data_IF_229227459780
#
_entry.id   IF_229227459780
#
_cell.length_a   1.000
_cell.length_b   1.000
_cell.length_c   1.000
_cell.angle_alpha   90.00
_cell.angle_beta   90.00
_cell.angle_gamma   90.00
#
_symmetry.space_group_name_H-M   'P 1'
#
loop_
_entity.id
_entity.type
_entity.pdbx_description
1 polymer ?
#
# COMPACT_ATOMS: atom_id res chain seq x y z
N UNK A 1 -28.87 -46.53 5.64
CA UNK A 1 -29.77 -47.46 4.27
C UNK A 1 -30.72 -46.30 3.37
N UNK A 2 -30.39 -46.38 2.52
CA UNK A 2 -30.80 -45.25 0.98
C UNK A 2 -31.95 -46.77 0.73
N UNK A 3 -33.06 -45.95 -0.04
CA UNK A 3 -34.04 -47.08 -0.71
C UNK A 3 -33.59 -47.51 -2.15
N UNK A 4 -33.59 -48.81 -2.18
CA UNK A 4 -32.83 -49.50 -3.47
C UNK A 4 -33.42 -49.14 -4.86
N UNK A 5 -35.05 -48.70 -4.68
CA UNK A 5 -35.93 -48.24 -5.55
C UNK A 5 -35.51 -46.74 -6.48
N UNK A 6 -34.85 -45.60 -5.68
CA UNK A 6 -34.44 -44.59 -6.59
C UNK A 6 -33.23 -44.98 -7.46
N UNK A 7 -33.90 -44.66 -8.68
CA UNK A 7 -32.44 -44.40 -9.84
C UNK A 7 -32.27 -42.88 -9.64
N UNK A 8 -31.28 -43.13 -8.57
CA UNK A 8 -30.63 -41.09 -8.79
C UNK A 8 -29.59 -41.00 -10.27
N UNK A 9 -30.61 -40.33 -11.25
CA UNK A 9 -29.99 -39.87 -12.21
C UNK A 9 -29.20 -39.09 -12.12
N UNK A 10 -28.06 -39.22 -11.46
CA UNK A 10 -27.23 -38.16 -11.30
C UNK A 10 -26.53 -37.02 -12.93
N UNK A 11 -27.74 -36.45 -12.96
CA UNK A 11 -27.14 -35.49 -14.00
C UNK A 11 -26.44 -34.32 -13.12
N UNK A 12 -24.88 -34.51 -12.76
CA UNK A 12 -24.35 -33.52 -12.38
C UNK A 12 -23.39 -32.28 -13.38
N UNK A 13 -24.80 -31.67 -14.24
CA UNK A 13 -24.17 -30.30 -14.97
C UNK A 13 -23.96 -29.35 -14.07
N UNK A 14 -22.72 -29.19 -12.94
CA UNK A 14 -22.52 -27.84 -11.85
C UNK A 14 -22.56 -27.10 -13.19
N UNK A 15 -23.20 -25.44 -12.81
CA UNK A 15 -23.09 -25.15 -13.07
C UNK A 15 -21.39 -24.14 -13.22
N UNK A 16 -21.11 -23.68 -14.18
CA UNK A 16 -20.01 -22.81 -13.68
C UNK A 16 -19.78 -21.76 -12.55
N UNK A 17 -21.10 -21.17 -12.73
CA UNK A 17 -21.19 -20.09 -11.28
C UNK A 17 -20.49 -21.19 -10.31
N UNK A 18 -21.85 -22.08 -9.92
CA UNK A 18 -21.79 -22.96 -8.70
C UNK A 18 -20.03 -23.75 -8.35
N UNK A 19 -19.21 -24.01 -9.49
CA UNK A 19 -18.16 -24.68 -9.52
C UNK A 19 -17.15 -22.89 -8.69
N UNK A 20 -17.19 -22.04 -9.41
CA UNK A 20 -16.62 -20.80 -9.19
C UNK A 20 -16.95 -20.48 -7.78
N UNK A 21 -18.05 -20.44 -7.29
CA UNK A 21 -18.36 -20.20 -5.68
C UNK A 21 -18.09 -21.11 -5.24
N UNK A 22 -17.61 -22.34 -5.44
CA UNK A 22 -17.14 -23.62 -3.93
C UNK A 22 -15.77 -23.30 -4.31
N UNK A 23 -15.13 -23.19 -5.25
CA UNK A 23 -13.55 -22.56 -5.67
C UNK A 23 -13.41 -21.66 -4.53
N UNK A 24 -14.07 -20.46 -5.13
CA UNK A 24 -13.51 -19.50 -4.01
C UNK A 24 -14.05 -19.63 -2.57
N UNK A 25 -14.90 -20.12 -2.34
CA UNK A 25 -14.91 -20.40 -0.75
C UNK A 25 -14.10 -21.67 -0.06
N UNK A 26 -13.32 -22.65 -0.79
CA UNK A 26 -12.50 -23.18 -0.55
C UNK A 26 -10.84 -22.50 -0.59
N UNK A 27 -10.37 -21.83 -1.52
CA UNK A 27 -8.95 -21.03 -1.80
C UNK A 27 -9.08 -19.78 -1.27
N UNK A 28 -10.43 -18.72 -1.09
CA UNK A 28 -10.16 -17.93 -0.57
C UNK A 28 -9.34 -17.24 0.75
N UNK A 29 -8.49 -18.24 1.19
CA UNK A 29 -7.50 -17.98 2.34
C UNK A 29 -5.94 -17.88 1.43
N UNK A 30 -6.03 -18.71 0.13
CA UNK A 30 -4.79 -18.80 -0.64
C UNK A 30 -5.07 -17.56 -1.24
N UNK A 31 -5.83 -17.41 -2.02
CA UNK A 31 -5.95 -16.24 -2.51
C UNK A 31 -5.44 -15.14 -2.02
N UNK A 32 -6.11 -14.73 -0.60
CA UNK A 32 -6.09 -13.46 -0.06
C UNK A 32 -4.21 -13.32 0.90
N UNK A 33 -3.74 -14.31 0.77
CA UNK A 33 -2.39 -14.82 0.93
C UNK A 33 -1.09 -14.28 -0.37
N UNK A 34 -1.59 -14.99 -1.28
CA UNK A 34 -1.05 -14.43 -2.43
C UNK A 34 -0.92 -12.60 -2.80
N UNK A 35 -2.51 -11.75 -2.86
CA UNK A 35 -2.29 -10.82 -2.55
C UNK A 35 -1.27 -10.20 -1.56
N UNK A 36 -1.60 -10.59 -0.85
CA UNK A 36 -0.10 -9.96 0.60
C UNK A 36 1.08 -10.44 -0.32
N UNK A 37 1.26 -11.39 -0.49
CA UNK A 37 2.91 -11.63 -1.08
C UNK A 37 3.54 -10.85 -2.67
N UNK A 38 2.23 -10.55 -3.14
CA UNK A 38 2.09 -10.08 -3.97
C UNK A 38 2.60 -8.28 -3.80
N UNK A 39 2.20 -7.77 -3.24
CA UNK A 39 1.87 -6.22 -2.60
C UNK A 39 3.56 -7.03 -2.07
N UNK A 40 3.62 -7.75 -1.01
CA UNK A 40 5.31 -7.28 -0.65
C UNK A 40 6.73 -7.12 -1.76
N UNK A 41 6.41 -8.12 -2.56
CA UNK A 41 7.24 -8.29 -3.73
C UNK A 41 7.01 -6.58 -4.96
N UNK A 42 5.93 -6.20 -4.59
CA UNK A 42 5.33 -4.55 -4.58
C UNK A 42 6.21 -3.43 -4.45
N UNK A 43 6.33 -3.95 -3.10
CA UNK A 43 7.05 -2.79 -1.91
C UNK A 43 8.39 -3.20 -2.53
N UNK A 44 9.03 -4.39 -2.27
CA UNK A 44 10.25 -5.05 -2.47
C UNK A 44 11.18 -4.20 -3.95
N UNK A 45 10.01 -3.42 -4.83
CA UNK A 45 10.40 -3.06 -6.02
C UNK A 45 10.55 -1.38 -5.84
N UNK A 46 9.48 -0.70 -4.88
CA UNK A 46 9.41 0.32 -4.67
C UNK A 46 10.92 0.56 -3.92
N UNK A 47 10.99 0.03 -2.80
CA UNK A 47 12.17 0.09 -1.92
C UNK A 47 13.71 0.06 -2.76
N UNK A 48 13.93 -1.03 -3.32
CA UNK A 48 14.56 -1.25 -4.16
C UNK A 48 15.20 0.12 -5.40
N UNK A 49 14.41 0.46 -5.70
CA UNK A 49 14.48 1.72 -6.67
C UNK A 49 14.72 2.87 -5.30
N UNK A 50 14.16 3.18 -4.39
CA UNK A 50 14.64 3.77 -3.28
C UNK A 50 15.90 4.18 -2.71
N UNK A 51 16.32 2.48 -2.98
CA UNK A 51 17.87 2.19 -1.97
C UNK A 51 19.07 2.76 -3.24
N UNK A 52 18.59 2.40 -4.42
CA UNK A 52 19.16 2.74 -5.70
C UNK A 52 19.26 4.37 -6.08
N UNK A 53 18.92 4.96 -5.52
CA UNK A 53 18.43 6.02 -5.91
C UNK A 53 17.75 7.11 -7.26
N UNK A 54 17.09 5.97 -7.24
CA UNK A 54 16.52 5.81 -8.82
C UNK A 54 14.50 6.66 -8.66
N UNK A 55 13.83 6.75 -9.39
CA UNK A 55 11.97 6.87 -9.40
C UNK A 55 11.60 5.88 -9.12
N UNK A 56 10.83 6.34 -7.87
CA UNK A 56 10.18 5.06 -6.82
C UNK A 56 8.85 4.71 -8.28
N UNK A 57 8.75 3.68 -8.61
CA UNK A 57 7.64 3.29 -9.44
C UNK A 57 6.21 2.92 -8.85
N UNK A 58 4.79 3.74 -9.31
CA UNK A 58 3.81 3.25 -9.21
C UNK A 58 3.71 1.54 -8.25
N UNK A 59 3.04 1.44 -7.45
CA UNK A 59 2.49 0.42 -7.07
C UNK A 59 2.27 -0.87 -8.39
N UNK A 60 1.39 -0.41 -9.06
CA UNK A 60 0.81 -1.08 -10.46
C UNK A 60 2.27 -1.18 -11.43
N UNK A 61 2.79 -0.55 -11.54
CA UNK A 61 4.31 -0.74 -12.62
C UNK A 61 4.68 -2.40 -11.79
N UNK A 62 5.24 -1.52 -10.72
CA UNK A 62 6.08 -2.80 -9.73
C UNK A 62 5.45 -3.91 -9.80
N UNK A 63 4.00 -4.16 -9.43
CA UNK A 63 3.64 -5.60 -9.45
C UNK A 63 3.47 -5.89 -10.99
N UNK A 64 3.35 -5.27 -12.25
CA UNK A 64 3.61 -5.82 -13.68
C UNK A 64 5.00 -5.71 -13.84
N UNK A 65 6.18 -5.15 -13.19
CA UNK A 65 7.26 -5.59 -13.27
C UNK A 65 7.48 -7.32 -12.69
N UNK A 66 6.76 -7.55 -11.93
CA UNK A 66 6.70 -9.16 -10.96
C UNK A 66 6.48 -10.34 -12.04
N UNK A 67 5.33 -9.40 -13.24
CA UNK A 67 4.82 -10.56 -14.30
C UNK A 67 6.09 -10.50 -15.38
N UNK A 68 6.72 -9.14 -15.11
CA UNK A 68 7.73 -9.51 -16.80
C UNK A 68 8.56 -10.42 -16.33
N UNK A 69 8.63 -11.39 -17.78
CA UNK A 69 9.63 -12.36 -17.94
C UNK A 69 11.06 -11.90 -18.07
N UNK A 70 12.25 -12.09 -17.67
CA UNK A 70 12.71 -13.64 -16.91
C UNK A 70 12.35 -13.79 -15.98
N UNK A 71 13.33 -12.60 -14.92
CA UNK A 71 13.39 -12.71 -13.12
C UNK A 71 12.90 -12.78 -12.50
N UNK A 72 11.64 -11.84 -11.87
CA UNK A 72 10.28 -12.36 -10.47
C UNK A 72 9.47 -13.27 -11.15
N UNK A 73 9.05 -13.65 -12.57
CA UNK A 73 8.51 -15.13 -12.60
C UNK A 73 9.02 -16.46 -12.53
N UNK A 74 10.08 -16.49 -13.26
CA UNK A 74 10.75 -17.75 -12.59
C UNK A 74 10.99 -18.07 -11.12
N UNK A 75 10.63 -17.26 -10.42
CA UNK A 75 10.72 -17.75 -9.13
C UNK A 75 9.25 -17.92 -8.73
N UNK A 76 8.23 -17.43 -9.25
CA UNK A 76 7.12 -17.79 -8.72
C UNK A 76 6.12 -18.87 -9.50
N UNK A 77 7.13 -19.46 -10.13
CA UNK A 77 6.65 -21.09 -11.00
C UNK A 77 7.61 -21.90 -10.32
N UNK A 78 8.94 -21.66 -9.83
CA UNK A 78 9.87 -22.48 -9.02
C UNK A 78 9.64 -22.71 -7.72
N UNK A 79 8.97 -21.88 -7.50
CA UNK A 79 8.47 -21.99 -5.67
C UNK A 79 7.97 -23.00 -5.43
N UNK A 80 6.10 -23.32 -6.06
CA UNK A 80 5.02 -23.89 -5.83
C UNK A 80 6.18 -25.31 -6.31
N UNK A 81 6.88 -25.75 -7.05
CA UNK A 81 7.58 -26.93 -7.31
C UNK A 81 8.38 -27.32 -6.38
N UNK A 82 9.42 -26.90 -5.78
CA UNK A 82 10.21 -26.72 -4.38
C UNK A 82 9.20 -27.28 -3.17
N UNK A 83 8.39 -26.67 -3.05
CA UNK A 83 7.76 -27.18 -2.01
C UNK A 83 6.17 -27.90 -2.21
N UNK A 84 6.18 -28.31 -3.21
CA UNK A 84 5.81 -29.54 -3.49
C UNK A 84 6.80 -30.68 -3.42
N UNK A 85 8.44 -30.78 -3.62
CA UNK A 85 9.03 -31.15 -3.70
C UNK A 85 9.25 -31.57 -1.85
N UNK A 86 9.33 -29.99 -1.05
CA UNK A 86 9.44 -30.53 0.18
C UNK A 86 8.59 -31.25 0.97
N UNK A 87 6.62 -31.02 0.55
CA UNK A 87 5.85 -31.78 1.30
C UNK A 87 5.88 -33.35 0.54
N UNK A 88 6.36 -33.52 -0.49
CA UNK A 88 6.93 -35.10 -1.09
C UNK A 88 8.17 -35.81 0.05
N UNK A 89 9.28 -34.66 0.53
CA UNK A 89 10.01 -35.65 1.40
C UNK A 89 9.12 -35.15 3.04
N UNK A 90 8.83 -34.56 3.59
CA UNK A 90 8.67 -33.88 5.03
C UNK A 90 7.10 -34.43 5.25
N UNK A 91 5.89 -35.35 4.08
CA UNK A 91 4.57 -35.68 4.80
C UNK A 91 4.63 -36.69 4.59
N UNK A 92 3.79 -37.40 5.71
CA UNK A 92 3.74 -38.89 5.49
C UNK A 92 2.27 -38.72 4.77
N UNK A 93 1.29 -38.23 5.02
CA UNK A 93 -0.71 -38.35 4.71
C UNK A 93 -0.69 -38.23 3.43
N UNK A 94 -1.81 -38.32 2.59
CA UNK A 94 -2.48 -38.84 1.38
C UNK A 94 -1.43 -36.99 0.93
N UNK A 95 -0.58 -37.52 -0.23
CA UNK A 95 -0.52 -36.20 -0.52
C UNK A 95 -1.29 -36.03 -2.04
N UNK A 96 -2.15 -34.61 -2.17
CA UNK A 96 -2.33 -33.99 -3.34
C UNK A 96 -1.71 -34.71 -4.93
N UNK A 97 -2.42 -34.73 -6.06
CA UNK A 97 -1.85 -35.37 -7.09
C UNK A 97 -0.89 -33.72 -7.71
N UNK A 98 0.69 -34.03 -7.85
CA UNK A 98 0.91 -33.04 -7.91
C UNK A 98 0.69 -31.73 -9.06
N UNK A 99 0.11 -32.72 -10.32
CA UNK A 99 -0.82 -31.62 -11.47
C UNK A 99 -1.65 -31.10 -10.88
N UNK A 100 -2.60 -31.56 -9.98
CA UNK A 100 -3.65 -31.37 -9.28
C UNK A 100 -3.31 -29.41 -8.48
N UNK A 101 -2.38 -29.69 -6.74
CA UNK A 101 -1.71 -29.20 -6.66
C UNK A 101 -1.25 -28.07 -7.69
N UNK A 102 -0.36 -28.04 -8.39
CA UNK A 102 0.32 -26.99 -9.45
C UNK A 102 -0.61 -26.05 -10.16
N UNK A 103 -1.74 -27.01 -10.54
CA UNK A 103 -2.93 -25.99 -11.11
C UNK A 103 -3.63 -25.10 -10.43
N UNK A 104 -4.51 -25.63 -8.96
CA UNK A 104 -4.75 -24.90 -8.38
C UNK A 104 -4.15 -23.80 -7.73
N UNK A 105 -2.54 -24.06 -7.14
CA UNK A 105 -2.05 -22.32 -6.72
C UNK A 105 -1.84 -21.52 -7.92
N UNK A 106 -1.40 -22.07 -9.20
CA UNK A 106 -1.23 -21.27 -10.20
C UNK A 106 -2.70 -20.54 -10.98
N UNK A 107 -3.75 -21.10 -10.80
CA UNK A 107 -5.12 -20.39 -10.86
C UNK A 107 -5.47 -18.96 -9.53
N UNK A 108 -5.33 -19.81 -8.15
CA UNK A 108 -5.39 -19.02 -7.54
C UNK A 108 -4.10 -17.99 -7.47
N UNK A 109 -3.48 -18.04 -7.97
CA UNK A 109 -1.56 -17.00 -7.92
C UNK A 109 -2.48 -15.98 -8.94
N UNK A 110 -3.12 -16.47 -10.20
CA UNK A 110 -3.37 -15.24 -11.06
C UNK A 110 -4.59 -14.69 -10.80
N UNK A 111 -5.80 -15.30 -10.17
CA UNK A 111 -6.85 -14.72 -9.62
C UNK A 111 -6.66 -13.56 -8.14
N UNK A 112 -5.50 -13.79 -7.60
CA UNK A 112 -4.55 -12.53 -6.72
C UNK A 112 -4.38 -11.72 -7.55
N UNK A 113 -3.50 -11.59 -8.37
CA UNK A 113 -3.00 -10.86 -9.40
C UNK A 113 -3.58 -9.83 -9.48
N UNK A 114 -5.00 -10.33 -10.57
CA UNK A 114 -6.26 -9.92 -11.21
C UNK A 114 -7.07 -9.25 -9.47
N UNK A 115 -7.02 -9.64 -8.79
CA UNK A 115 -8.02 -8.88 -7.55
C UNK A 115 -6.99 -7.80 -7.48
N UNK A 116 -5.76 -8.39 -7.18
CA UNK A 116 -4.58 -6.84 -6.52
C UNK A 116 -4.79 -5.84 -7.81
N UNK A 117 -4.25 -6.05 -8.45
CA UNK A 117 -4.35 -4.87 -10.20
C UNK A 117 -5.80 -4.11 -9.42
N UNK A 118 -7.16 -5.00 -9.67
CA UNK A 118 -8.60 -4.49 -10.02
C UNK A 118 -8.57 -3.31 -8.22
N UNK A 119 -7.88 -3.79 -7.07
CA UNK A 119 -7.78 -3.25 -5.87
C UNK A 119 -7.07 -1.80 -6.58
N UNK A 120 -6.29 -2.21 -6.71
CA UNK A 120 -4.93 -1.04 -6.68
C UNK A 120 -6.03 0.12 -8.12
N UNK A 121 -6.53 -0.32 -8.95
CA UNK A 121 -6.85 0.63 -10.29
C UNK A 121 -7.95 1.35 -9.51
N UNK A 122 -9.02 0.73 -8.91
CA UNK A 122 -10.43 0.94 -8.13
C UNK A 122 -10.11 1.82 -7.20
N UNK A 123 -9.29 2.00 -6.14
CA UNK A 123 -8.73 2.77 -5.33
C UNK A 123 -8.38 3.81 -5.71
N UNK A 124 -7.26 3.97 -6.68
CA UNK A 124 -6.25 4.96 -7.21
C UNK A 124 -7.17 6.37 -8.43
N UNK A 125 -8.10 5.17 -8.73
CA UNK A 125 -9.55 5.84 -9.57
C UNK A 125 -10.10 6.77 -8.55
N UNK A 126 -10.53 6.00 -7.31
CA UNK A 126 -11.46 6.72 -6.35
C UNK A 126 -10.70 7.98 -5.70
N UNK A 127 -9.60 7.83 -5.34
CA UNK A 127 -8.63 8.48 -4.56
C UNK A 127 -8.23 10.19 -5.72
N UNK A 128 -8.10 9.51 -7.17
CA UNK A 128 -8.07 10.78 -8.01
C UNK A 128 -9.16 11.52 -8.43
N UNK A 129 -10.46 10.81 -8.34
CA UNK A 129 -11.44 11.47 -8.37
C UNK A 129 -11.94 12.38 -7.23
N UNK A 130 -11.40 11.72 -6.14
CA UNK A 130 -12.19 12.40 -4.62
C UNK A 130 -10.78 13.82 -4.86
N UNK A 131 -9.89 13.92 -5.30
CA UNK A 131 -8.43 15.04 -4.90
C UNK A 131 -9.04 15.97 -5.87
N UNK A 132 -9.70 15.68 -7.10
CA UNK A 132 -9.99 16.65 -8.30
C UNK A 132 -11.23 17.17 -7.66
N UNK A 133 -12.19 16.01 -7.51
CA UNK A 133 -13.18 17.09 -6.56
C UNK A 133 -13.16 17.82 -5.93
N UNK A 134 -11.79 17.47 -5.24
CA UNK A 134 -11.94 18.48 -3.97
C UNK A 134 -10.81 19.83 -4.35
N UNK A 135 -10.10 20.09 -4.90
CA UNK A 135 -9.29 21.03 -5.64
C UNK A 135 -9.84 21.56 -6.67
N UNK A 136 -10.89 21.19 -7.29
CA UNK A 136 -12.08 22.09 -8.14
C UNK A 136 -12.78 22.84 -6.91
N UNK A 137 -13.65 21.88 -5.97
CA UNK A 137 -14.76 22.98 -5.28
C UNK A 137 -13.76 23.60 -4.66
N UNK A 138 -12.17 23.58 -4.14
CA UNK A 138 -11.28 24.62 -3.39
C UNK A 138 -11.29 25.61 -4.77
N UNK A 139 -10.66 25.70 -5.57
CA UNK A 139 -10.69 26.53 -6.41
C UNK A 139 -11.95 27.62 -7.13
N UNK A 140 -13.03 27.15 -7.24
CA UNK A 140 -14.58 27.44 -7.69
C UNK A 140 -14.41 27.99 -6.28
N UNK A 141 -14.65 28.38 -5.26
CA UNK A 141 -14.87 28.77 -3.85
C UNK A 141 -13.90 29.78 -3.65
N UNK A 142 -12.35 29.45 -3.39
CA UNK A 142 -11.63 30.69 -3.81
C UNK A 142 -12.26 31.83 -4.95
N UNK A 143 -12.46 31.22 -6.04
CA UNK A 143 -13.06 32.80 -6.59
C UNK A 143 -14.56 32.77 -6.63
N UNK A 144 -15.28 32.45 -5.91
CA UNK A 144 -16.05 33.35 -4.81
C UNK A 144 -15.65 33.98 -3.99
N UNK A 145 -14.76 33.70 -2.92
CA UNK A 145 -14.31 34.42 -1.92
C UNK A 145 -13.65 35.66 -1.79
N UNK A 146 -13.38 36.24 -3.21
CA UNK A 146 -13.00 37.54 -3.57
C UNK A 146 -14.14 38.79 -4.34
N UNK A 147 -15.25 37.76 -3.85
CA UNK A 147 -16.86 38.83 -3.73
C UNK A 147 -17.50 38.47 -2.65
N UNK A 148 -17.47 38.02 -1.92
CA UNK A 148 -18.52 38.02 -0.62
C UNK A 148 -17.19 37.01 0.74
N UNK A 149 -17.15 38.74 1.93
CA UNK A 149 -16.56 38.75 3.16
C UNK A 149 -17.44 37.30 3.95
N UNK A 150 -17.41 36.22 3.96
CA UNK A 150 -18.29 35.34 4.74
C UNK A 150 -17.23 34.61 5.90
N UNK A 151 -16.99 35.54 7.16
CA UNK A 151 -16.02 34.83 8.06
C UNK A 151 -16.45 33.57 8.86
N UNK A 152 -17.99 33.53 8.86
CA UNK A 152 -18.69 32.40 9.25
C UNK A 152 -18.51 30.40 7.99
N UNK A 153 -18.53 30.93 6.79
CA UNK A 153 -18.04 29.93 6.21
C UNK A 153 -16.68 29.66 6.22
N UNK A 154 -15.72 30.67 5.66
CA UNK A 154 -14.81 30.43 6.16
C UNK A 154 -14.04 30.22 7.56
N UNK A 155 -14.95 29.91 8.75
CA UNK A 155 -15.34 29.37 9.58
C UNK A 155 -14.95 27.45 9.70
N UNK A 156 -16.27 27.56 9.25
CA UNK A 156 -16.75 26.21 8.93
C UNK A 156 -15.74 25.47 7.69
N UNK A 157 -15.12 26.20 7.01
CA UNK A 157 -14.41 25.55 5.64
C UNK A 157 -12.88 25.02 6.42
N UNK A 158 -12.30 26.35 7.27
CA UNK A 158 -11.20 26.09 8.45
C UNK A 158 -11.46 24.49 9.23
N UNK A 159 -12.53 24.70 9.71
CA UNK A 159 -12.94 23.27 10.25
C UNK A 159 -13.04 21.93 9.54
N UNK A 160 -13.26 22.21 8.44
CA UNK A 160 -12.73 20.92 7.25
C UNK A 160 -11.62 20.76 6.17
N UNK A 161 -10.89 22.22 6.49
CA UNK A 161 -9.59 22.38 5.93
C UNK A 161 -8.57 22.77 7.10
N UNK A 162 -8.68 22.41 8.20
CA UNK A 162 -8.10 23.01 9.57
C UNK A 162 -8.10 21.59 10.06
N UNK A 163 -7.83 20.65 9.84
CA UNK A 163 -6.81 19.13 10.08
C UNK A 163 -5.77 19.75 10.14
N UNK A 164 -4.99 20.79 10.00
CA UNK A 164 -4.39 21.70 9.72
C UNK A 164 -3.94 22.54 11.13
N UNK A 165 -5.34 22.37 12.32
CA UNK A 165 -5.81 23.01 13.19
C UNK A 165 -5.53 22.18 14.77
N UNK A 166 -4.98 21.60 14.44
CA UNK A 166 -4.22 20.85 15.46
C UNK A 166 -2.55 21.53 15.52
N UNK A 167 -2.76 22.72 15.46
CA UNK A 167 -1.34 23.06 15.63
C UNK A 167 -0.42 22.47 16.30
N UNK A 168 -0.67 21.58 17.13
CA UNK A 168 -0.28 20.54 18.78
C UNK A 168 -0.24 19.41 17.41
N UNK A 169 -0.29 19.04 16.27
CA UNK A 169 0.34 18.08 15.23
C UNK A 169 1.41 18.68 14.37
N UNK A 170 1.62 19.45 14.13
CA UNK A 170 3.27 19.95 13.94
C UNK A 170 3.95 19.50 14.07
N UNK A 171 4.33 18.44 15.82
CA UNK A 171 5.62 18.30 15.83
C UNK A 171 6.13 16.89 15.23
N UNK A 172 4.92 15.70 14.81
CA UNK A 172 4.88 14.29 14.37
C UNK A 172 3.25 13.84 14.10
N UNK A 173 2.66 13.80 12.97
CA UNK A 173 1.66 13.06 13.43
C UNK A 173 1.39 11.90 13.57
N UNK A 174 2.68 11.22 13.15
CA UNK A 174 2.62 9.89 13.20
C UNK A 174 2.65 9.27 14.78
N UNK A 175 3.23 10.01 15.79
CA UNK A 175 3.05 9.79 16.95
C UNK A 175 1.43 9.66 17.82
N UNK A 176 1.09 10.72 17.16
CA UNK A 176 -0.69 10.87 17.39
C UNK A 176 -1.61 9.65 17.04
N UNK A 177 -1.02 9.47 15.86
CA UNK A 177 -1.49 7.86 15.17
C UNK A 177 -1.29 7.35 16.31
N UNK A 178 -0.27 6.73 16.56
CA UNK A 178 0.25 5.73 17.60
C UNK A 178 -0.52 6.06 18.62
N UNK A 179 -0.52 7.18 19.51
CA UNK A 179 -0.90 7.18 20.88
C UNK A 179 -2.79 6.59 20.20
N UNK A 180 -3.38 6.81 19.54
CA UNK A 180 -4.77 6.45 18.97
C UNK A 180 -4.62 5.20 18.50
N UNK A 181 -3.67 4.66 17.67
CA UNK A 181 -4.29 2.89 17.39
C UNK A 181 -3.14 1.78 18.37
N UNK A 182 -2.47 2.03 19.16
CA UNK A 182 -1.84 1.23 19.79
C UNK A 182 -2.61 0.64 21.32
N UNK A 183 -3.73 1.36 22.21
CA UNK A 183 -4.28 1.45 22.82
C UNK A 183 -5.52 0.94 21.93
N UNK A 184 -6.27 0.88 21.20
CA UNK A 184 -7.24 0.61 20.66
C UNK A 184 -7.13 -0.79 20.15
N UNK A 185 -5.99 -0.85 19.52
CA UNK A 185 -5.56 -2.60 19.33
C UNK A 185 -5.45 -3.22 20.86
N UNK A 186 -4.60 -2.88 21.60
CA UNK A 186 -4.58 -3.34 22.77
C UNK A 186 -5.61 -3.96 23.74
N UNK A 187 -6.79 -2.94 23.75
CA UNK A 187 -7.83 -3.06 24.53
C UNK A 187 -9.10 -3.39 23.85
N UNK A 188 -9.14 -2.84 22.49
CA UNK A 188 -10.39 -2.92 21.83
C UNK A 188 -10.83 -3.83 20.65
N UNK A 189 -9.76 -3.75 20.00
CA UNK A 189 -9.91 -4.62 18.54
C UNK A 189 -8.67 -4.26 17.63
N UNK A 190 -8.18 -5.24 17.13
CA UNK A 190 -7.20 -5.16 16.41
C UNK A 190 -7.71 -4.08 14.90
N UNK A 191 -8.79 -5.00 14.62
CA UNK A 191 -9.21 -4.26 13.12
C UNK A 191 -9.47 -2.75 13.43
N UNK A 192 -10.05 -2.29 14.40
CA UNK A 192 -10.64 -1.10 14.69
C UNK A 192 -9.23 0.14 14.59
N UNK A 193 -7.89 -0.51 15.18
CA UNK A 193 -7.13 0.35 15.43
C UNK A 193 -6.38 0.27 13.89
N UNK A 194 -6.62 -0.88 13.26
CA UNK A 194 -5.70 -1.04 11.47
C UNK A 194 -6.71 -0.11 10.76
N UNK A 195 -7.70 0.24 11.36
CA UNK A 195 -8.78 1.21 10.35
C UNK A 195 -8.87 2.36 10.65
N UNK A 196 -7.96 2.73 12.11
CA UNK A 196 -8.15 4.43 11.91
C UNK A 196 -6.55 4.65 11.14
N UNK A 197 -5.56 3.37 11.44
CA UNK A 197 -4.33 3.81 10.54
C UNK A 197 -4.80 3.97 9.11
N UNK A 198 -5.39 2.68 8.63
CA UNK A 198 -5.41 2.96 7.08
C UNK A 198 -6.66 4.46 6.67
N UNK A 199 -7.44 5.39 7.48
CA UNK A 199 -7.59 6.41 7.72
C UNK A 199 -6.74 7.30 7.53
N UNK A 200 -5.43 7.14 8.38
CA UNK A 200 -4.51 8.22 8.30
C UNK A 200 -3.83 7.97 7.03
N UNK A 201 -3.63 6.76 6.37
CA UNK A 201 -2.80 6.53 5.13
C UNK A 201 -3.57 6.94 3.88
N UNK A 202 -4.89 7.27 3.86
CA UNK A 202 -6.00 7.36 2.96
C UNK A 202 -5.93 8.97 3.26
N UNK A 203 -5.65 9.94 4.23
CA UNK A 203 -5.37 11.10 4.53
C UNK A 203 -4.22 11.72 3.89
N UNK A 204 -3.17 10.91 4.20
CA UNK A 204 -1.85 11.60 3.81
C UNK A 204 -2.15 11.25 2.27
N UNK A 205 -2.48 9.97 1.35
CA UNK A 205 -2.43 9.66 0.38
C UNK A 205 -2.70 11.57 -0.77
N UNK A 206 -3.88 11.24 0.18
CA UNK A 206 -4.78 12.27 -0.65
C UNK A 206 -4.30 13.88 -0.39
N UNK A 207 -3.66 13.86 0.73
CA UNK A 207 -2.84 15.38 0.39
C UNK A 207 -1.87 15.25 -0.55
N UNK A 208 -1.11 14.50 -0.43
CA UNK A 208 -0.08 14.66 -1.32
C UNK A 208 -1.11 14.63 -2.89
N UNK A 209 -2.09 13.80 -3.11
CA UNK A 209 -2.29 14.47 -4.13
C UNK A 209 -2.81 15.33 -4.85
N UNK A 210 -3.96 16.47 -3.73
CA UNK A 210 -4.09 17.26 -3.66
C UNK A 210 -3.61 18.21 -4.33
N UNK A 211 -1.97 18.29 -3.50
CA UNK A 211 -0.74 19.17 -3.37
C UNK A 211 -0.17 19.33 -4.82
N UNK A 212 0.13 17.90 -5.38
CA UNK A 212 0.09 17.45 -6.89
C UNK A 212 -0.48 18.38 -7.79
N UNK A 213 -1.88 18.01 -7.74
CA UNK A 213 -2.95 18.54 -8.60
C UNK A 213 -3.04 20.35 -8.54
N UNK A 214 -2.89 20.49 -7.28
CA UNK A 214 -3.20 22.07 -7.09
C UNK A 214 -2.00 22.82 -8.10
N UNK A 215 -0.74 21.89 -7.98
CA UNK A 215 0.76 22.65 -8.69
C UNK A 215 0.37 22.93 -9.66
N UNK A 216 0.18 21.36 -9.93
CA UNK A 216 -0.17 21.19 -11.56
C UNK A 216 -1.20 21.92 -12.27
N UNK A 217 -2.17 22.06 -11.65
CA UNK A 217 -3.16 23.37 -12.25
C UNK A 217 -2.78 24.55 -12.03
N UNK A 218 -2.01 24.97 -11.47
CA UNK A 218 -1.10 25.84 -11.02
C UNK A 218 0.00 26.41 -12.53
N UNK A 219 1.16 25.49 -12.96
CA UNK A 219 1.53 25.28 -13.79
C UNK A 219 0.96 25.12 -15.24
N UNK A 220 -0.27 24.45 -15.10
CA UNK A 220 -0.96 24.70 -16.71
C UNK A 220 -1.42 25.96 -16.92
N UNK A 221 -2.11 27.04 -15.61
CA UNK A 221 -2.47 28.22 -15.92
C UNK A 221 -1.38 29.49 -15.76
N UNK A 222 -0.13 29.25 -15.47
CA UNK A 222 0.77 30.48 -15.85
C UNK A 222 1.47 29.82 -17.13
N UNK A 223 1.48 28.87 -18.00
CA UNK A 223 2.10 28.38 -19.04
C UNK A 223 0.54 29.19 -19.98
N UNK A 224 -0.70 29.13 -19.73
CA UNK A 224 -1.88 29.49 -20.55
C UNK A 224 -1.83 30.94 -20.71
N UNK A 225 -1.04 31.43 -19.33
CA UNK A 225 -1.01 33.24 -19.39
C UNK A 225 0.24 33.63 -19.53
N UNK A 226 1.33 33.20 -19.94
CA UNK A 226 2.44 32.86 -20.57
C UNK A 226 2.13 33.04 -22.10
N UNK A 227 1.33 31.77 -22.51
CA UNK A 227 1.08 31.85 -23.89
C UNK A 227 0.20 32.80 -24.64
N UNK A 228 -0.41 33.25 -24.09
CA UNK A 228 -1.80 34.56 -24.23
C UNK A 228 -0.87 35.58 -23.73
N UNK A 229 0.28 36.13 -23.26
CA UNK A 229 1.05 37.04 -23.67
C UNK A 229 2.00 37.19 -24.70
N UNK A 230 2.29 35.61 -25.14
CA UNK A 230 3.18 35.65 -26.48
C UNK A 230 1.99 35.84 -27.93
N UNK A 231 1.33 35.36 -27.66
CA UNK A 231 0.33 34.92 -28.85
C UNK A 231 -0.92 36.05 -28.92
N UNK A 232 -0.76 36.86 -30.18
CA UNK A 232 -2.35 37.71 -29.67
C UNK A 232 -3.51 36.95 -30.54
N UNK A 233 -4.90 37.06 -30.23
CA UNK A 233 -5.80 36.65 -30.02
C UNK A 233 -5.43 35.77 -31.46
N UNK A 234 -5.70 34.32 -31.47
CA UNK A 234 -6.11 33.07 -32.09
C UNK A 234 -6.31 31.97 -31.34
N UNK A 235 -7.76 31.46 -31.47
CA UNK A 235 -8.71 30.79 -31.17
C UNK A 235 -8.55 29.63 -31.11
N UNK A 236 -8.40 28.92 -32.51
CA UNK A 236 -7.86 27.52 -33.26
C UNK A 236 -7.05 26.86 -32.33
N UNK A 237 -5.80 27.66 -32.19
CA UNK A 237 -4.66 26.78 -31.17
C UNK A 237 -4.90 26.65 -29.63
N UNK A 238 -6.09 26.96 -28.84
CA UNK A 238 -6.62 27.37 -27.77
C UNK A 238 -6.96 25.67 -27.37
N UNK A 239 -7.98 25.29 -28.04
CA UNK A 239 -8.30 23.90 -27.81
C UNK A 239 -7.86 22.71 -27.93
N UNK A 240 -6.27 22.54 -28.96
CA UNK A 240 -5.31 21.84 -28.87
C UNK A 240 -4.81 22.00 -27.27
N UNK A 241 -4.27 22.83 -27.15
CA UNK A 241 -3.59 23.02 -25.69
C UNK A 241 -4.42 22.47 -24.52
N UNK A 242 -5.71 22.50 -24.22
CA UNK A 242 -6.58 22.20 -23.00
C UNK A 242 -6.39 20.49 -23.43
N UNK A 243 -6.24 19.65 -24.15
CA UNK A 243 -6.23 18.62 -24.83
C UNK A 243 -4.94 17.96 -24.19
N UNK A 244 -4.03 18.67 -24.50
CA UNK A 244 -2.33 18.23 -24.08
C UNK A 244 -2.22 18.78 -22.76
N UNK A 245 -3.11 19.69 -22.29
CA UNK A 245 -2.70 20.14 -20.81
C UNK A 245 -3.48 18.66 -19.51
N UNK A 246 -4.48 18.27 -20.36
CA UNK A 246 -5.34 17.30 -19.73
C UNK A 246 -4.54 16.04 -19.83
N UNK A 247 -3.28 15.96 -20.53
CA UNK A 247 -2.65 14.87 -20.90
C UNK A 247 -1.34 14.80 -20.04
N UNK A 248 -0.94 16.33 -19.81
CA UNK A 248 -0.32 16.48 -18.79
C UNK A 248 -0.59 16.43 -17.32
N UNK A 249 -1.75 16.20 -17.04
CA UNK A 249 -2.24 15.26 -15.46
C UNK A 249 -2.20 14.13 -15.52
N UNK A 250 -1.64 13.17 -16.59
CA UNK A 250 -1.33 12.09 -16.61
C UNK A 250 -0.06 11.28 -15.91
N UNK A 251 0.22 10.49 -15.76
CA UNK A 251 1.62 10.53 -15.78
C UNK A 251 2.30 10.08 -17.39
N UNK A 252 2.87 11.47 -17.34
CA UNK A 252 3.60 10.88 -18.68
C UNK A 252 5.29 10.47 -18.30
N UNK A 253 5.82 9.51 -19.22
CA UNK A 253 6.58 8.53 -19.23
C UNK A 253 8.09 8.93 -18.97
N UNK A 254 9.41 8.95 -17.85
CA UNK A 254 10.32 9.96 -17.35
C UNK A 254 11.41 9.63 -18.47
N UNK A 255 11.74 11.09 -18.41
CA UNK A 255 13.18 11.42 -19.39
C UNK A 255 13.73 11.23 -18.46
N UNK A 256 15.05 10.38 -18.82
CA UNK A 256 16.19 10.11 -18.24
C UNK A 256 17.17 11.30 -18.03
N UNK A 257 17.24 11.85 -16.86
CA UNK A 257 17.84 13.26 -16.81
C UNK A 257 17.51 14.39 -15.98
N UNK A 258 16.22 14.69 -15.90
CA UNK A 258 15.68 16.01 -15.68
C UNK A 258 15.67 16.11 -13.94
N UNK A 259 15.93 17.30 -13.46
CA UNK A 259 16.02 17.45 -12.45
C UNK A 259 14.55 17.55 -11.02
N UNK A 260 14.76 16.46 -10.45
CA UNK A 260 13.05 16.17 -10.06
C UNK A 260 12.24 17.19 -9.59
N UNK A 261 11.44 17.80 -10.16
CA UNK A 261 10.27 18.40 -10.11
C UNK A 261 9.30 18.32 -8.52
N UNK A 262 9.06 19.79 -8.02
CA UNK A 262 8.13 19.44 -6.62
C UNK A 262 7.22 18.19 -6.86
N UNK A 263 5.89 18.72 -8.16
CA UNK A 263 5.43 17.68 -8.71
C UNK A 263 5.42 16.40 -8.49
N UNK A 264 6.55 16.19 -9.27
CA UNK A 264 6.91 14.76 -9.51
C UNK A 264 7.22 14.20 -8.05
N UNK A 265 7.46 14.96 -7.08
CA UNK A 265 7.98 14.19 -5.73
C UNK A 265 6.82 13.93 -5.23
N UNK A 266 5.87 14.55 -5.14
CA UNK A 266 4.68 14.77 -4.39
C UNK A 266 3.98 13.43 -5.15
N UNK A 267 3.97 13.01 -6.03
CA UNK A 267 3.36 12.03 -7.14
C UNK A 267 4.34 10.68 -6.42
N UNK A 268 5.35 10.32 -6.18
CA UNK A 268 6.26 9.98 -5.92
C UNK A 268 6.22 9.51 -4.29
N UNK A 269 5.87 10.09 -3.65
CA UNK A 269 5.22 10.33 -2.43
C UNK A 269 3.75 9.41 -1.91
N UNK A 270 3.05 9.74 -3.27
CA UNK A 270 1.51 9.00 -2.96
C UNK A 270 1.49 8.02 -3.62
N UNK A 271 2.63 7.35 -4.78
CA UNK A 271 2.50 6.00 -5.10
C UNK A 271 3.17 5.11 -4.15
N UNK A 272 4.47 5.76 -3.32
CA UNK A 272 4.99 4.85 -1.99
C UNK A 272 3.60 4.99 -1.30
N UNK A 273 3.03 5.62 -0.39
CA UNK A 273 1.78 5.16 0.50
C UNK A 273 0.48 4.96 -0.05
N UNK A 274 0.74 4.65 -1.04
CA UNK A 274 -0.84 3.94 -2.24
C UNK A 274 -0.14 2.31 -1.84
N UNK A 275 1.12 1.91 -2.02
CA UNK A 275 0.88 0.60 -2.15
C UNK A 275 1.28 0.04 -0.29
N UNK A 276 1.71 0.87 0.78
CA UNK A 276 1.54 0.50 2.32
C UNK A 276 0.08 1.06 2.11
N UNK A 277 -0.85 1.86 1.87
CA UNK A 277 -2.03 1.89 2.25
C UNK A 277 -2.43 0.56 1.32
N UNK A 278 -2.84 -0.18 0.31
CA UNK A 278 -2.95 -1.15 -0.04
C UNK A 278 -2.76 -2.50 0.63
N UNK A 279 -1.26 -2.99 1.15
CA UNK A 279 -1.12 -3.43 2.00
C UNK A 279 -1.68 -3.41 3.45
N UNK A 280 -2.11 -2.75 4.01
CA UNK A 280 -2.60 -2.25 5.32
C UNK A 280 -4.22 -2.56 5.12
N UNK A 281 -4.77 -2.12 3.98
CA UNK A 281 -6.70 -2.25 3.58
C UNK A 281 -6.61 -3.87 3.58
N UNK A 282 -5.44 -4.59 3.12
CA UNK A 282 -5.62 -5.89 2.72
C UNK A 282 -5.58 -6.84 4.44
N UNK A 283 -4.67 -6.19 4.99
CA UNK A 283 -4.52 -7.10 6.48
C UNK A 283 -5.79 -6.24 7.25
N UNK A 284 -6.44 -5.30 7.20
CA UNK A 284 -7.83 -4.81 7.80
C UNK A 284 -8.57 -5.99 7.39
N UNK A 285 -8.91 -6.06 6.15
CA UNK A 285 -9.80 -7.14 5.72
C UNK A 285 -9.62 -8.54 6.27
N UNK A 286 -8.62 -8.95 6.46
CA UNK A 286 -8.30 -10.25 7.14
C UNK A 286 -8.75 -10.46 8.56
N UNK A 287 -9.30 -9.34 9.29
CA UNK A 287 -9.23 -8.89 10.35
C UNK A 287 -10.73 -9.11 10.45
N UNK A 288 -11.79 -8.79 9.26
CA UNK A 288 -13.20 -8.04 9.24
C UNK A 288 -14.18 -9.40 9.96
N UNK A 289 -13.75 -10.45 9.56
CA UNK A 289 -14.44 -11.76 9.85
C UNK A 289 -14.79 -11.65 11.80
N UNK A 290 -13.60 -11.53 12.22
CA UNK A 290 -13.20 -11.05 13.81
C UNK A 290 -13.76 -9.96 14.38
N UNK A 291 -13.88 -9.22 13.43
CA UNK A 291 -14.59 -7.84 14.32
C UNK A 291 -16.18 -7.83 13.98
N UNK A 292 -16.95 -8.73 12.91
CA UNK A 292 -18.28 -8.97 12.91
C UNK A 292 -18.27 -9.86 14.28
N UNK A 293 -18.01 -10.99 14.38
CA UNK A 293 -17.74 -11.74 15.36
C UNK A 293 -17.87 -11.10 16.54
N UNK A 294 -17.07 -10.21 17.13
CA UNK A 294 -17.00 -9.18 18.16
C UNK A 294 -18.07 -8.32 18.52
N UNK A 295 -18.40 -7.71 17.33
CA UNK A 295 -20.13 -7.39 17.48
C UNK A 295 -21.02 -7.83 17.72
N UNK A 296 -20.74 -8.68 17.14
CA UNK A 296 -21.87 -10.30 17.14
C UNK A 296 -22.35 -10.33 19.23
N UNK A 297 -21.01 -10.04 19.27
CA UNK A 297 -20.66 -10.50 21.33
C UNK A 297 -20.83 -9.60 22.06
N UNK A 298 -20.97 -8.02 21.97
CA UNK A 298 -20.94 -7.59 22.74
C UNK A 298 -21.87 -7.37 23.38
N UNK A 299 -21.92 -7.72 24.78
CA UNK A 299 -22.52 -7.55 26.00
C UNK A 299 -22.32 -9.52 26.74
N UNK A 300 -21.95 -10.08 26.29
CA UNK A 300 -21.77 -11.17 26.96
C UNK A 300 -20.33 -11.72 27.75
N UNK A 301 -19.83 -10.43 27.96
CA UNK A 301 -18.56 -10.97 28.91
C UNK A 301 -17.13 -11.30 28.07
N UNK A 302 -15.97 -9.80 28.06
CA UNK A 302 -14.96 -9.63 27.26
C UNK A 302 -13.75 -11.05 27.49
N UNK A 303 -13.42 -11.64 26.85
CA UNK A 303 -12.04 -11.78 27.06
C UNK A 303 -10.98 -10.81 26.64
N UNK A 304 -10.24 -10.13 26.33
CA UNK A 304 -9.22 -9.09 26.24
C UNK A 304 -8.37 -9.99 25.37
N UNK A 305 -8.35 -9.23 23.63
CA UNK A 305 -7.07 -10.00 22.89
C UNK A 305 -6.32 -10.49 23.22
N UNK A 306 -5.66 -11.80 23.28
CA UNK A 306 -3.99 -12.26 23.72
C UNK A 306 -3.10 -11.67 23.23
N UNK A 307 -2.42 -11.27 24.32
CA UNK A 307 -1.23 -10.69 24.39
C UNK A 307 -0.27 -10.53 22.99
N UNK A 308 0.10 -12.00 23.06
CA UNK A 308 1.05 -12.24 21.27
C UNK A 308 0.18 -11.51 20.45
N UNK A 309 -0.92 -11.70 20.51
CA UNK A 309 -1.83 -11.13 19.19
C UNK A 309 -2.04 -9.11 18.90
N UNK A 310 -1.95 -9.17 19.95
CA UNK A 310 -1.91 -7.58 20.69
C UNK A 310 -0.34 -7.16 20.06
N UNK A 311 0.44 -8.42 20.27
CA UNK A 311 1.99 -7.45 20.28
C UNK A 311 1.95 -7.95 18.59
N UNK A 312 1.92 -8.82 17.40
CA UNK A 312 1.58 -8.87 16.43
C UNK A 312 0.96 -7.78 15.94
N UNK A 313 -0.08 -7.20 16.82
CA UNK A 313 -0.80 -6.13 15.66
C UNK A 313 -0.06 -5.11 16.00
N UNK A 314 0.85 -4.68 17.04
CA UNK A 314 1.40 -3.52 17.55
C UNK A 314 2.72 -3.89 16.30
N UNK A 315 3.11 -4.59 16.15
CA UNK A 315 4.34 -4.75 14.93
C UNK A 315 3.77 -4.08 13.75
N UNK A 316 2.20 -5.00 13.24
CA UNK A 316 1.46 -3.96 12.11
C UNK A 316 1.87 -2.74 12.20
N UNK A 317 0.91 -2.21 13.16
CA UNK A 317 0.82 -0.97 13.44
C UNK A 317 2.29 0.11 12.83
N UNK A 318 3.54 -0.55 13.48
CA UNK A 318 4.54 0.00 13.36
C UNK A 318 5.12 0.06 12.21
N UNK A 319 4.75 -0.87 11.28
CA UNK A 319 5.25 -0.94 9.94
C UNK A 319 3.72 -0.02 8.61
N UNK A 320 2.90 0.28 9.23
CA UNK A 320 2.46 1.78 8.42
C UNK A 320 2.87 2.93 8.97
N UNK A 321 3.05 3.29 10.48
CA UNK A 321 3.48 4.38 10.85
C UNK A 321 5.64 4.47 10.48
N UNK A 322 5.64 3.52 10.24
CA UNK A 322 7.35 3.78 9.74
C UNK A 322 8.13 3.38 9.04
N UNK A 323 7.34 2.38 7.87
CA UNK A 323 7.66 1.86 6.75
C UNK A 323 7.32 3.15 5.68
N UNK A 324 6.59 3.65 6.23
CA UNK A 324 5.46 4.76 4.74
C UNK A 324 6.27 6.43 4.71
N UNK A 325 8.05 6.08 5.59
CA UNK A 325 8.47 7.27 5.36
C UNK A 325 10.30 7.44 4.28
N UNK A 326 9.66 7.20 2.89
CA UNK A 326 11.33 7.07 2.91
C UNK A 326 12.40 8.33 2.58
N UNK A 327 11.95 9.57 2.96
CA UNK A 327 12.69 10.34 3.91
C UNK A 327 13.28 10.18 4.59
N UNK A 328 13.60 8.82 5.10
CA UNK A 328 14.85 8.29 6.17
C UNK A 328 15.23 7.29 5.67
N UNK A 329 16.56 7.71 5.00
CA UNK A 329 17.86 6.11 4.79
C UNK A 329 17.33 5.15 5.32
N UNK A 330 16.48 4.18 5.07
CA UNK A 330 15.80 3.52 5.55
C UNK A 330 16.57 2.14 5.61
N UNK A 331 17.61 2.14 6.65
CA UNK A 331 18.30 0.68 6.99
C UNK A 331 19.06 0.19 6.39
N UNK A 332 20.13 0.44 5.83
CA UNK A 332 21.13 -0.53 5.62
C UNK A 332 22.08 -0.86 7.43
N UNK A 333 21.53 -1.93 7.68
CA UNK A 333 22.17 -2.87 8.22
C UNK A 333 23.39 -3.88 8.01
N UNK A 334 24.89 -3.29 8.31
CA UNK A 334 25.66 -3.92 8.27
C UNK A 334 25.74 -4.88 8.88
N UNK A 335 25.49 -6.43 8.38
CA UNK A 335 26.16 -7.69 8.75
C UNK A 335 26.77 -8.05 9.90
N UNK A 336 26.81 -8.37 11.26
CA UNK A 336 28.19 -8.60 11.61
C UNK A 336 29.06 -9.69 11.08
N UNK A 337 30.43 -9.64 10.66
CA UNK A 337 31.03 -10.42 10.31
C UNK A 337 31.20 -10.51 8.53
N UNK A 338 30.92 -9.80 7.90
CA UNK A 338 30.69 -9.57 6.92
C UNK A 338 30.82 -8.18 5.92
N UNK A 339 32.16 -7.94 5.70
CA UNK A 339 32.91 -6.48 4.91
C UNK A 339 31.30 -6.28 3.99
N UNK A 340 30.57 -4.96 4.16
CA UNK A 340 29.97 -3.36 4.00
C UNK A 340 28.70 -4.38 3.12
N UNK A 341 27.87 -4.77 3.09
CA UNK A 341 27.04 -5.78 2.81
C UNK A 341 25.73 -4.74 3.22
N UNK A 342 25.30 -4.07 3.15
CA UNK A 342 24.17 -3.19 3.56
C UNK A 342 22.75 -4.02 3.68
N UNK A 343 22.12 -4.39 4.52
CA UNK A 343 20.34 -5.09 4.12
C UNK A 343 19.56 -4.22 4.02
N UNK A 344 19.15 -3.60 3.01
CA UNK A 344 18.10 -2.86 2.69
C UNK A 344 16.76 -3.53 3.16
N UNK A 345 15.77 -2.39 3.08
CA UNK A 345 14.34 -2.88 3.46
C UNK A 345 13.66 -3.46 2.38
N UNK A 346 14.17 -3.44 0.78
CA UNK A 346 14.02 -4.31 -0.70
C UNK A 346 14.23 -6.12 0.01
N UNK A 347 15.14 -6.05 0.39
CA UNK A 347 15.65 -7.88 0.86
C UNK A 347 14.87 -8.06 2.14
N UNK A 348 14.43 -6.91 3.07
CA UNK A 348 13.09 -7.88 4.10
C UNK A 348 12.06 -7.87 3.58
N UNK A 349 11.24 -7.38 2.19
CA UNK A 349 10.38 -7.21 2.06
C UNK A 349 10.14 -8.48 0.65
N UNK A 350 11.13 -8.89 0.02
CA UNK A 350 11.58 -9.91 -0.67
C UNK A 350 11.09 -11.26 0.42
N UNK A 351 12.16 -11.42 1.27
CA UNK A 351 12.02 -12.48 2.45
C UNK A 351 10.24 -12.57 2.83
N UNK A 352 9.72 -11.31 3.13
CA UNK A 352 8.19 -11.24 3.73
C UNK A 352 7.41 -11.86 2.34
N UNK A 353 7.72 -11.22 1.60
CA UNK A 353 7.16 -12.10 -0.04
C UNK A 353 6.91 -13.38 -0.10
N UNK A 354 7.79 -13.84 0.18
CA UNK A 354 8.42 -15.51 0.27
C UNK A 354 7.54 -16.16 1.12
N UNK A 355 8.19 -15.47 2.49
CA UNK A 355 7.11 -16.47 3.49
C UNK A 355 5.53 -16.17 3.58
N UNK A 356 5.08 -14.95 3.01
CA UNK A 356 3.64 -15.09 2.78
C UNK A 356 3.27 -15.49 1.72
N UNK A 357 4.04 -16.23 0.59
CA UNK A 357 3.47 -17.06 -0.71
C UNK A 357 3.60 -18.65 0.19
N UNK A 358 4.81 -18.64 0.86
CA UNK A 358 4.46 -20.11 1.24
C UNK A 358 3.50 -20.60 2.68
N UNK A 359 3.04 -19.29 2.99
CA UNK A 359 2.06 -19.49 4.17
C UNK A 359 0.47 -19.18 3.31
N UNK A 360 0.68 -18.64 2.67
CA UNK A 360 -0.42 -19.26 1.58
C UNK A 360 -1.01 -20.56 0.88
N UNK A 361 0.07 -20.86 0.46
CA UNK A 361 -0.06 -22.51 -0.04
C UNK A 361 -0.68 -23.60 0.73
N UNK A 362 0.34 -23.09 2.43
CA UNK A 362 -0.79 -23.85 3.36
C UNK A 362 -1.93 -22.99 4.12
N UNK A 363 -2.46 -22.40 3.22
CA UNK A 363 -4.49 -22.27 3.84
C UNK A 363 -4.22 -21.33 4.85
N UNK A 364 -3.03 -20.84 5.33
CA UNK A 364 -2.65 -19.87 6.51
C UNK A 364 -2.01 -18.60 6.26
N UNK A 365 -2.57 -17.91 5.41
CA UNK A 365 -2.74 -16.43 5.12
C UNK A 365 -2.46 -15.25 6.42
N UNK A 366 -3.20 -15.46 7.44
CA UNK A 366 -2.27 -14.98 8.68
C UNK A 366 -1.07 -14.46 9.50
N UNK A 367 -0.38 -16.11 8.70
CA UNK A 367 0.49 -15.91 9.03
C UNK A 367 1.91 -14.47 8.50
N UNK A 368 1.29 -14.33 7.01
CA UNK A 368 1.85 -12.51 6.63
C UNK A 368 1.91 -11.75 7.78
N UNK A 369 1.21 -11.70 8.68
CA UNK A 369 1.16 -11.18 9.54
C UNK A 369 2.35 -10.87 10.47
N UNK A 370 3.13 -12.09 10.95
CA UNK A 370 4.24 -12.31 11.52
C UNK A 370 5.86 -11.61 10.98
N UNK A 371 5.53 -11.46 9.07
CA UNK A 371 6.71 -10.99 8.88
C UNK A 371 6.62 -9.14 8.81
N UNK A 372 5.14 -9.58 8.50
CA UNK A 372 4.50 -7.56 8.64
C UNK A 372 5.33 -6.69 9.72
N UNK A 373 4.92 -7.49 11.31
CA UNK A 373 5.35 -7.18 12.26
C UNK A 373 6.70 -7.16 12.81
N UNK A 374 7.37 -8.29 11.86
CA UNK A 374 8.88 -8.23 12.00
C UNK A 374 9.28 -6.78 11.33
N UNK A 375 8.98 -7.07 10.21
CA UNK A 375 9.38 -5.52 9.60
C UNK A 375 9.08 -4.47 10.22
N UNK A 376 8.13 -3.98 11.30
CA UNK A 376 7.28 -2.60 11.63
C UNK A 376 8.27 -2.07 12.97
N UNK A 377 9.34 -4.08 13.97
CA UNK A 377 9.88 -3.96 14.34
C UNK A 377 10.98 -3.36 14.35
N UNK A 378 11.33 -3.92 13.36
CA UNK A 378 12.80 -3.53 12.66
C UNK A 378 12.74 -1.97 12.62
N UNK A 379 11.94 -1.44 11.79
CA UNK A 379 11.93 -0.15 10.99
C UNK A 379 11.72 0.71 12.70
N UNK A 380 11.05 0.51 13.29
CA UNK A 380 10.62 1.07 14.51
C UNK A 380 12.06 1.50 15.58
N UNK A 381 12.84 0.19 15.75
CA UNK A 381 13.94 0.22 16.61
C UNK A 381 14.77 1.11 15.80
N UNK A 382 15.18 0.54 14.49
CA UNK A 382 16.07 1.66 13.71
C UNK A 382 16.21 2.83 14.03
N UNK A 383 14.79 3.29 13.59
CA UNK A 383 14.52 5.00 14.08
C UNK A 383 14.76 5.10 15.25
N UNK A 384 14.62 4.68 16.37
CA UNK A 384 15.64 5.09 17.39
C UNK A 384 16.61 4.87 17.55
N UNK A 385 17.12 4.26 17.22
CA UNK A 385 18.55 4.32 17.41
C UNK A 385 19.58 5.41 16.10
N UNK A 386 18.65 5.29 15.11
CA UNK A 386 18.96 7.04 14.46
C UNK A 386 18.67 8.26 15.22
N UNK A 387 17.45 8.55 15.86
CA UNK A 387 17.54 9.03 16.55
C UNK A 387 18.22 9.54 17.78
N UNK A 388 19.06 8.04 18.47
CA UNK A 388 19.99 8.46 19.60
C UNK A 388 21.40 9.08 18.83
N UNK A 389 21.53 8.54 17.70
CA UNK A 389 22.72 8.36 17.51
C UNK A 389 23.12 9.97 16.43
N UNK A 390 21.60 10.76 16.27
CA UNK A 390 21.69 12.13 16.02
C UNK A 390 21.65 13.39 17.05
N UNK A 391 21.36 12.16 18.36
CA UNK A 391 21.31 13.70 19.50
C UNK A 391 22.99 13.28 20.15
N UNK A 392 23.70 12.04 19.89
CA UNK A 392 24.86 11.99 20.42
C UNK A 392 25.62 12.44 19.50
N UNK A 393 25.48 12.94 18.24
CA UNK A 393 26.70 14.00 17.19
C UNK A 393 27.27 13.16 16.91
N UNK A 394 27.40 11.45 16.66
CA UNK A 394 28.17 10.75 16.19
C UNK A 394 27.30 10.69 14.30
N UNK A 395 27.68 11.55 13.72
CA UNK A 395 27.53 11.51 12.05
C UNK A 395 28.54 11.05 11.48
N UNK A 396 28.88 9.84 11.47
CA UNK A 396 29.62 9.21 10.42
C UNK A 396 29.12 8.30 9.42
N UNK A 397 27.96 8.14 8.93
CA UNK A 397 26.70 7.93 8.24
C UNK A 397 26.36 8.86 7.30
N UNK A 398 26.39 10.00 7.18
CA UNK A 398 26.23 11.08 6.03
C UNK A 398 26.64 11.04 5.02
N UNK A 399 26.53 9.83 4.01
CA UNK A 399 26.35 9.58 2.65
C UNK A 399 25.33 10.37 2.51
N UNK A 400 25.17 11.37 1.59
CA UNK A 400 24.04 12.17 1.00
C UNK A 400 23.16 13.05 1.91
N UNK A 401 23.13 13.49 2.99
CA UNK A 401 21.96 14.51 2.95
C UNK A 401 22.40 15.79 1.77
N UNK A 402 21.06 15.24 1.04
CA UNK A 402 21.21 15.88 -0.32
C UNK A 402 20.69 17.61 -0.17
N UNK A 403 22.08 18.60 0.02
CA UNK A 403 21.75 19.82 -0.04
C UNK A 403 20.44 19.96 -1.38
N UNK A 404 19.21 20.30 -1.11
CA UNK A 404 18.49 20.88 -1.27
C UNK A 404 18.66 22.42 -1.63
N UNK A 405 19.38 22.52 -2.69
CA UNK A 405 20.41 24.42 -2.81
C UNK A 405 18.98 24.97 -3.03
N UNK A 406 18.56 25.67 -2.46
CA UNK A 406 17.89 26.82 -2.80
C UNK A 406 18.46 28.01 -3.65
N UNK A 407 17.93 28.14 -4.50
CA UNK A 407 17.92 29.35 -5.50
C UNK A 407 16.83 29.70 -6.56
#
# INVERSE_FOLDING_TARGET
MADPHCSYKVTARASLSAAASRFFLLYSSEILGFMVAIMFFGLMRQSSAWECDSSVPSILSAIESNLGVPKPFMFLCIMPILLFLALLFFSMEQKPPFWTFLLVTMICYIVANGFTILLILSSKLLLYAVAILHVFIKRRWQSWGDGVQSAFLRQFFTFSFSLQSLKMLKNNPNIIVAIATLPLVCLVHPAIGLGLLLLSHIFHAHSNLCSFLAASFRSITQKKDLYKSKMGDSPVLLSKSISDGIQQLLPMDDSPGAPKSFTDSQLELFDCRHGIMILHLLTTLMFVPSLVAWLQRIGMGQNFPWLIDSAICVGVILHGLFGSQPNVSCLSFKLPGRRGHEVGLSFLYLLAGYYSFISSMALAPYRSLYAMAIIGYICFASRIIERRNMVRGDISSRRSRKHSHRH
#
